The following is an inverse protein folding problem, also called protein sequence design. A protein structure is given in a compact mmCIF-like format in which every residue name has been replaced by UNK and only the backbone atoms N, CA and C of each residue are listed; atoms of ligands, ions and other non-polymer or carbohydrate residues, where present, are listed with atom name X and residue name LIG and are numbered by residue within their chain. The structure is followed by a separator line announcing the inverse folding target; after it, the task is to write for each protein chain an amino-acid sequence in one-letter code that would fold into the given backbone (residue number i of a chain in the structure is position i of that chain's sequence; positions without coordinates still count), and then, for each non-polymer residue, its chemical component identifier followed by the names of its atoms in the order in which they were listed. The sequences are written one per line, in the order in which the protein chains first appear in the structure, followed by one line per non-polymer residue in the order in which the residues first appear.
data_IF_212369137577
#
_entry.id   IF_212369137577
#
_cell.length_a   1.000
_cell.length_b   1.000
_cell.length_c   1.000
_cell.angle_alpha   90.00
_cell.angle_beta   90.00
_cell.angle_gamma   90.00
#
_symmetry.space_group_name_H-M   'P 1'
#
loop_
_entity.id
_entity.type
_entity.pdbx_description
1 polymer ?
#
# COMPACT_ATOMS: atom_id res chain seq x y z
N UNK A 1 17.87 4.18 -8.94
CA UNK A 1 16.53 5.85 -8.82
C UNK A 1 15.70 6.07 -9.90
N UNK A 2 15.76 5.41 -10.98
CA UNK A 2 14.32 5.33 -11.68
C UNK A 2 13.32 4.47 -11.59
N UNK A 3 14.06 3.16 -10.85
CA UNK A 3 12.73 2.59 -10.57
C UNK A 3 11.73 2.70 -9.72
N UNK A 4 12.04 3.72 -8.47
CA UNK A 4 11.88 4.53 -7.71
C UNK A 4 10.48 5.15 -7.54
N UNK A 5 11.08 6.24 -9.25
CA UNK A 5 10.21 7.47 -9.52
C UNK A 5 8.99 6.85 -9.81
N UNK A 6 8.71 5.78 -10.84
CA UNK A 6 8.04 4.90 -11.27
C UNK A 6 6.70 4.51 -10.44
N UNK A 7 7.43 3.82 -9.35
CA UNK A 7 6.76 3.05 -8.25
C UNK A 7 5.62 3.88 -7.17
N UNK A 8 6.81 5.32 -7.11
CA UNK A 8 6.11 6.32 -6.42
C UNK A 8 4.86 7.11 -7.09
N UNK A 9 4.75 7.11 -8.31
CA UNK A 9 3.76 7.68 -9.39
C UNK A 9 2.57 6.90 -9.51
N UNK A 10 3.02 5.55 -9.78
CA UNK A 10 1.87 4.64 -9.75
C UNK A 10 1.07 4.12 -8.24
N UNK A 11 1.95 4.50 -6.85
CA UNK A 11 1.30 4.03 -5.86
C UNK A 11 0.27 5.23 -5.54
N UNK A 12 1.17 6.30 -5.89
CA UNK A 12 0.48 7.77 -5.14
C UNK A 12 -0.72 8.46 -6.10
N UNK A 13 -0.68 7.61 -7.56
CA UNK A 13 -1.63 8.18 -8.28
C UNK A 13 -2.95 9.18 -7.82
N UNK A 14 -3.55 8.70 -7.27
CA UNK A 14 -4.37 10.15 -6.39
C UNK A 14 -4.10 11.47 -5.74
N UNK A 15 -3.12 11.25 -5.51
CA UNK A 15 -2.02 12.27 -4.89
C UNK A 15 -1.54 13.17 -6.06
N UNK A 16 -0.74 12.92 -6.75
CA UNK A 16 -0.26 13.42 -8.21
C UNK A 16 -1.69 13.61 -9.12
N UNK A 17 -2.61 13.29 -9.10
CA UNK A 17 -3.71 13.41 -10.48
C UNK A 17 -4.33 14.76 -10.58
N UNK A 18 -4.55 15.57 -9.48
CA UNK A 18 -4.76 17.19 -9.36
C UNK A 18 -3.74 17.92 -10.45
N UNK A 19 -2.15 17.37 -10.56
CA UNK A 19 -1.01 18.25 -10.73
C UNK A 19 -1.18 17.59 -12.28
N UNK A 20 -1.25 16.12 -12.22
CA UNK A 20 -1.69 15.58 -13.73
C UNK A 20 -2.09 16.19 -14.59
N UNK A 21 -3.71 16.62 -13.95
CA UNK A 21 -4.88 17.24 -14.86
C UNK A 21 -4.01 18.38 -15.25
N UNK A 22 -3.83 19.28 -14.35
CA UNK A 22 -3.26 20.49 -14.56
C UNK A 22 -2.03 20.60 -15.67
N UNK A 23 -1.05 19.48 -15.87
CA UNK A 23 -0.16 19.56 -16.36
C UNK A 23 -0.59 18.90 -18.10
N UNK A 24 -1.13 18.05 -17.86
CA UNK A 24 -2.30 17.32 -19.30
C UNK A 24 -2.67 18.89 -20.08
N UNK A 25 -3.46 19.60 -19.11
CA UNK A 25 -4.30 20.73 -19.69
C UNK A 25 -3.10 21.66 -20.24
N UNK A 26 -2.29 22.25 -19.73
CA UNK A 26 -1.04 23.07 -19.96
C UNK A 26 -0.11 22.40 -21.26
N UNK A 27 -0.29 21.37 -21.67
CA UNK A 27 0.47 20.58 -22.60
C UNK A 27 -0.43 20.65 -23.60
N UNK A 28 -1.84 20.55 -24.05
CA UNK A 28 -2.79 20.77 -24.29
C UNK A 28 -2.65 22.17 -25.20
N UNK A 29 -2.99 22.74 -24.12
CA UNK A 29 -2.92 24.52 -24.72
C UNK A 29 -1.62 24.98 -25.25
N UNK A 30 -0.52 24.42 -24.97
CA UNK A 30 0.54 24.72 -26.06
C UNK A 30 1.05 23.49 -27.18
N UNK A 31 -0.13 22.44 -27.71
CA UNK A 31 0.13 22.06 -28.57
C UNK A 31 0.94 20.51 -28.73
N UNK A 32 1.08 20.97 -27.64
CA UNK A 32 2.35 19.31 -27.77
C UNK A 32 1.70 18.28 -27.56
N UNK A 33 0.80 17.72 -27.50
CA UNK A 33 -0.44 16.55 -27.89
C UNK A 33 -0.19 16.15 -28.57
N UNK A 34 0.39 14.52 -29.07
CA UNK A 34 -0.57 14.34 -30.31
C UNK A 34 -1.21 12.91 -30.20
N UNK A 35 -2.56 13.18 -30.98
CA UNK A 35 -3.97 12.53 -30.99
C UNK A 35 -5.03 12.81 -31.99
N UNK A 36 -6.13 12.48 -32.35
CA UNK A 36 -7.31 13.18 -32.58
C UNK A 36 -8.63 13.09 -31.63
N UNK A 37 -7.70 11.94 -30.78
CA UNK A 37 -9.10 11.79 -29.42
C UNK A 37 -8.41 11.98 -28.18
N UNK A 38 -9.00 12.27 -27.20
CA UNK A 38 -8.62 12.87 -25.93
C UNK A 38 -7.97 11.25 -25.30
N UNK A 39 -8.20 10.25 -25.53
CA UNK A 39 -7.88 9.19 -25.22
C UNK A 39 -6.40 9.10 -25.58
N UNK A 40 -6.55 9.27 -27.17
CA UNK A 40 -4.76 8.99 -27.73
C UNK A 40 -3.34 10.07 -27.40
N UNK A 41 -4.33 11.48 -26.58
CA UNK A 41 -3.47 12.43 -26.39
C UNK A 41 -3.12 11.85 -25.11
N UNK A 42 -4.10 11.33 -24.12
CA UNK A 42 -3.56 11.09 -23.03
C UNK A 42 -2.59 9.92 -22.92
N UNK A 43 -2.59 8.85 -24.03
CA UNK A 43 -1.77 7.87 -23.90
C UNK A 43 -0.71 8.47 -24.79
N UNK A 44 -0.09 9.30 -25.67
CA UNK A 44 0.86 10.50 -25.86
C UNK A 44 1.52 10.85 -24.80
N UNK A 45 0.87 11.96 -24.14
CA UNK A 45 1.66 12.63 -23.06
C UNK A 45 2.40 11.71 -21.97
N UNK A 46 1.19 10.06 -21.78
CA UNK A 46 1.88 9.39 -20.71
C UNK A 46 3.11 8.62 -21.32
N UNK A 47 3.07 8.66 -22.85
CA UNK A 47 4.74 7.53 -23.19
C UNK A 47 5.57 8.94 -23.13
N UNK A 48 5.52 10.16 -23.42
CA UNK A 48 6.33 11.04 -23.69
C UNK A 48 6.41 11.59 -22.67
N UNK A 49 5.77 12.09 -21.26
CA UNK A 49 6.07 12.87 -20.26
C UNK A 49 6.16 12.24 -19.03
N UNK A 50 5.33 11.19 -18.77
CA UNK A 50 5.04 10.53 -17.48
C UNK A 50 6.46 9.24 -17.67
N UNK A 51 6.64 8.93 -18.77
CA UNK A 51 7.72 7.87 -18.63
C UNK A 51 9.11 8.38 -19.02
N UNK A 52 8.84 9.97 -18.67
CA UNK A 52 10.06 10.74 -18.26
C UNK A 52 10.71 11.06 -17.50
N UNK A 53 11.81 10.44 -16.58
CA UNK A 53 11.92 11.00 -15.20
C UNK A 53 12.66 12.37 -15.06
N UNK A 54 13.28 12.70 -16.17
CA UNK A 54 14.06 14.08 -16.07
C UNK A 54 12.54 15.70 -16.07
N UNK A 55 11.37 14.99 -16.72
CA UNK A 55 10.65 15.69 -16.76
C UNK A 55 9.91 15.51 -15.60
N UNK A 56 9.70 14.65 -15.10
CA UNK A 56 9.19 14.17 -13.79
C UNK A 56 9.43 14.85 -12.63
N UNK A 57 10.73 14.85 -13.05
CA UNK A 57 11.66 15.21 -11.90
C UNK A 57 11.54 17.06 -12.13
N UNK A 58 11.53 17.42 -13.21
CA UNK A 58 11.05 18.71 -13.27
C UNK A 58 9.79 19.20 -12.60
N UNK A 59 8.96 18.45 -13.15
CA UNK A 59 7.56 18.93 -12.83
C UNK A 59 7.34 18.65 -10.83
N UNK A 60 8.10 17.71 -10.79
CA UNK A 60 8.28 17.96 -8.87
C UNK A 60 9.23 18.76 -8.24
N UNK A 61 10.02 19.72 -8.89
CA UNK A 61 10.42 20.95 -8.70
C UNK A 61 9.61 21.90 -8.91
N UNK A 62 8.86 22.38 -9.77
CA UNK A 62 7.62 23.44 -9.65
C UNK A 62 6.57 23.25 -8.41
N UNK A 63 6.66 21.73 -7.98
CA UNK A 63 5.48 21.54 -6.47
C UNK A 63 6.01 20.64 -6.01
N UNK A 64 6.84 21.24 -4.94
CA UNK A 64 7.51 21.35 -3.95
C UNK A 64 6.96 20.24 -2.59
N UNK A 65 5.88 20.80 -2.48
CA UNK A 65 4.82 20.59 -1.54
C UNK A 65 4.77 19.01 -1.65
N UNK A 66 4.15 18.83 -3.52
CA UNK A 66 3.64 17.64 -3.60
C UNK A 66 4.79 16.55 -3.56
N UNK A 67 6.19 17.18 -3.91
CA UNK A 67 7.02 16.27 -3.55
C UNK A 67 7.26 15.82 -1.93
N UNK A 68 7.40 16.54 -1.13
CA UNK A 68 7.48 16.42 0.44
C UNK A 68 6.60 15.59 0.30
N UNK A 69 5.16 15.99 0.14
CA UNK A 69 4.25 14.78 0.48
C UNK A 69 4.73 13.13 0.09
N UNK A 70 4.68 13.37 -0.71
CA UNK A 70 5.53 11.66 -1.69
C UNK A 70 6.49 11.14 -1.09
N UNK A 71 7.76 11.66 -0.40
CA UNK A 71 8.85 11.33 0.53
C UNK A 71 8.20 10.81 1.94
N UNK A 72 7.56 11.62 2.31
CA UNK A 72 6.75 11.29 3.74
C UNK A 72 5.85 10.03 3.82
N UNK A 73 4.99 9.94 2.66
CA UNK A 73 4.39 8.52 2.25
C UNK A 73 5.48 7.46 1.98
N UNK A 74 6.43 7.46 0.84
CA UNK A 74 7.25 6.40 0.46
C UNK A 74 7.64 6.33 2.06
N UNK A 75 8.34 6.98 2.83
CA UNK A 75 9.17 6.81 4.15
C UNK A 75 7.88 6.03 5.17
N UNK A 76 6.84 6.46 5.26
CA UNK A 76 6.23 5.49 5.97
C UNK A 76 5.80 4.13 5.24
N UNK A 77 5.70 4.31 3.90
CA UNK A 77 5.22 2.79 3.46
C UNK A 77 6.44 2.13 4.26
N UNK A 78 7.62 2.59 3.48
CA UNK A 78 9.13 1.67 3.55
C UNK A 78 9.57 1.21 5.38
N UNK A 79 8.79 2.00 6.11
CA UNK A 79 8.47 1.65 7.51
C UNK A 79 7.28 0.71 8.08
N UNK A 80 6.71 0.62 7.30
CA UNK A 80 5.17 -0.50 7.91
C UNK A 80 6.23 -1.18 7.28
N UNK A 81 6.48 -1.45 6.14
CA UNK A 81 7.15 -2.42 5.77
C UNK A 81 8.52 -3.90 6.16
N UNK A 82 9.34 -2.83 6.94
CA UNK A 82 10.13 -2.63 7.68
C UNK A 82 9.92 -4.06 9.25
N UNK A 83 9.12 -2.70 9.60
CA UNK A 83 7.99 -3.30 10.83
C UNK A 83 7.82 -4.51 10.46
N UNK A 84 6.86 -5.16 9.32
CA UNK A 84 6.55 -6.00 8.62
C UNK A 84 7.05 -7.19 9.10
N UNK A 85 8.17 -6.95 8.30
CA UNK A 85 9.52 -8.00 7.84
C UNK A 85 9.95 -8.55 9.25
N UNK A 86 10.09 -6.88 10.14
CA UNK A 86 10.74 -7.70 11.28
C UNK A 86 9.78 -8.92 12.47
N UNK A 87 8.54 -8.74 12.48
CA UNK A 87 7.63 -9.28 13.67
C UNK A 87 7.63 -10.88 12.74
N UNK A 88 7.31 -10.70 11.59
CA UNK A 88 7.63 -11.96 10.73
C UNK A 88 8.53 -12.54 10.99
N UNK A 89 10.06 -12.33 11.62
CA UNK A 89 11.16 -12.70 11.60
C UNK A 89 11.32 -13.16 13.12
N UNK A 90 10.99 -12.23 13.80
CA UNK A 90 10.65 -12.44 15.18
C UNK A 90 9.58 -13.61 15.77
N UNK A 91 8.04 -13.83 14.87
CA UNK A 91 7.26 -14.70 15.03
C UNK A 91 7.86 -16.25 14.63
N UNK A 92 8.68 -16.37 13.61
CA UNK A 92 8.67 -17.09 12.89
C UNK A 92 8.59 -18.76 12.63
N UNK A 93 8.62 -19.15 14.23
CA UNK A 93 8.39 -20.55 13.99
C UNK A 93 6.83 -20.61 14.24
N UNK A 94 5.80 -19.87 14.94
CA UNK A 94 5.24 -19.61 15.48
C UNK A 94 3.85 -19.47 14.17
N UNK A 95 4.10 -18.91 13.67
CA UNK A 95 3.79 -18.41 12.08
C UNK A 95 3.90 -19.75 11.30
N UNK A 96 4.82 -20.33 11.00
CA UNK A 96 4.89 -21.74 10.47
C UNK A 96 4.12 -22.61 10.96
N UNK A 97 3.82 -22.83 12.37
CA UNK A 97 3.17 -24.08 13.06
C UNK A 97 1.92 -23.05 12.91
N UNK A 98 0.95 -21.85 13.25
CA UNK A 98 -0.43 -21.81 13.39
C UNK A 98 -0.84 -21.26 11.57
N UNK A 99 -0.15 -20.98 11.04
CA UNK A 99 -0.63 -20.58 9.30
C UNK A 99 -0.18 -21.38 8.53
N UNK A 100 1.22 -21.82 8.73
CA UNK A 100 1.54 -22.78 7.43
C UNK A 100 1.49 -24.15 7.59
N UNK A 101 0.77 -25.04 8.30
CA UNK A 101 1.09 -26.32 8.37
C UNK A 101 2.13 -26.87 9.05
N UNK A 102 3.10 -26.21 9.57
CA UNK A 102 4.29 -26.35 9.96
C UNK A 102 5.46 -26.30 8.59
N UNK A 103 4.87 -25.78 7.32
CA UNK A 103 5.91 -26.04 6.17
C UNK A 103 6.19 -24.41 6.26
N UNK A 104 7.63 -24.97 6.14
CA UNK A 104 8.82 -23.93 6.23
C UNK A 104 8.68 -22.55 5.33
N UNK A 105 9.25 -21.12 5.50
CA UNK A 105 9.41 -20.19 5.14
C UNK A 105 10.10 -19.43 5.01
N UNK A 106 10.88 -18.98 3.95
CA UNK A 106 12.54 -18.34 4.14
C UNK A 106 12.43 -16.95 4.07
N UNK A 107 11.50 -16.08 2.78
CA UNK A 107 10.96 -14.61 2.94
C UNK A 107 9.37 -14.41 2.90
N UNK A 108 9.21 -13.02 2.26
CA UNK A 108 8.07 -12.73 1.67
C UNK A 108 8.26 -12.44 -0.09
N UNK A 109 7.30 -13.40 -0.79
CA UNK A 109 6.79 -12.67 -1.83
C UNK A 109 6.68 -11.29 -1.91
N UNK A 110 5.67 -10.72 -1.46
CA UNK A 110 5.48 -9.26 -1.72
C UNK A 110 4.75 -9.23 0.27
N UNK A 111 4.45 -8.01 -0.36
CA UNK A 111 4.23 -7.33 1.34
C UNK A 111 3.08 -6.17 0.30
N UNK A 112 1.72 -5.80 0.46
CA UNK A 112 0.76 -4.89 -0.17
C UNK A 112 0.19 -4.64 0.63
N UNK A 113 0.58 -3.07 1.15
CA UNK A 113 -0.04 -2.09 2.01
C UNK A 113 -1.38 -1.79 1.46
N UNK A 114 -2.40 -1.03 2.16
CA UNK A 114 -3.37 -0.50 1.91
C UNK A 114 -4.79 -1.12 1.97
N UNK A 115 -4.79 -2.78 2.55
CA UNK A 115 -6.11 -3.16 2.80
C UNK A 115 -7.37 -2.97 3.55
N UNK A 116 -7.29 -1.33 3.83
CA UNK A 116 -8.14 -0.82 4.83
C UNK A 116 -7.52 0.67 4.83
N UNK A 117 -8.11 1.26 5.88
CA UNK A 117 -7.98 2.39 6.12
C UNK A 117 -6.96 2.97 6.74
N UNK A 118 -6.23 3.69 6.53
CA UNK A 118 -4.92 4.28 6.95
C UNK A 118 -4.97 4.62 8.33
N UNK A 119 -4.43 4.55 9.22
CA UNK A 119 -4.35 5.05 10.38
C UNK A 119 -2.82 5.09 10.83
N UNK A 120 -2.80 6.21 11.73
CA UNK A 120 -1.48 6.77 12.49
C UNK A 120 -0.42 6.41 12.23
N UNK A 121 -0.04 7.87 10.72
CA UNK A 121 1.25 7.30 10.33
C UNK A 121 1.29 6.62 9.06
N UNK A 122 0.16 6.06 8.43
CA UNK A 122 0.11 5.49 6.72
C UNK A 122 -0.05 4.30 7.51
N UNK A 123 0.17 3.57 8.55
CA UNK A 123 -0.19 2.18 8.66
C UNK A 123 -1.44 2.07 8.33
N UNK A 124 -1.22 0.40 7.65
CA UNK A 124 -2.97 -0.19 7.19
C UNK A 124 -2.64 -1.94 6.97
N UNK A 125 -3.95 -2.53 7.25
CA UNK A 125 -3.79 -3.72 7.10
C UNK A 125 -3.04 -4.30 6.10
N UNK A 126 -2.45 -5.18 6.08
CA UNK A 126 -1.29 -5.34 4.76
C UNK A 126 -0.97 -7.21 4.62
N UNK A 127 -1.54 -7.33 3.09
CA UNK A 127 -1.49 -8.45 2.65
C UNK A 127 -0.13 -9.09 2.48
N UNK A 128 0.31 -9.97 3.29
CA UNK A 128 1.92 -10.52 3.16
C UNK A 128 1.51 -11.82 2.49
N UNK A 129 2.49 -11.98 1.25
CA UNK A 129 2.43 -13.12 0.69
C UNK A 129 3.82 -13.66 1.00
N UNK A 130 3.91 -15.19 1.44
CA UNK A 130 5.10 -15.87 2.10
C UNK A 130 5.68 -16.85 1.05
N UNK A 131 6.90 -17.30 0.69
CA UNK A 131 7.74 -18.41 -0.29
C UNK A 131 6.89 -19.08 -0.62
N UNK A 132 6.33 -19.84 0.60
CA UNK A 132 5.90 -21.23 0.75
C UNK A 132 4.34 -20.70 0.20
N UNK A 133 4.00 -19.95 -0.01
CA UNK A 133 2.07 -19.75 -0.89
C UNK A 133 1.19 -19.34 -0.11
N UNK A 134 2.13 -19.01 1.23
CA UNK A 134 0.99 -19.01 2.21
C UNK A 134 0.26 -17.44 2.33
N UNK A 135 -0.43 -16.83 2.17
CA UNK A 135 -1.22 -15.67 2.63
C UNK A 135 -1.71 -15.38 3.65
N UNK A 136 -0.76 -14.15 4.55
CA UNK A 136 -1.15 -13.61 5.61
C UNK A 136 -1.53 -12.00 5.57
N UNK A 137 -2.61 -11.48 6.88
CA UNK A 137 -2.48 -10.30 7.13
C UNK A 137 -2.70 -9.73 8.25
N UNK A 138 -1.43 -8.40 8.08
CA UNK A 138 -0.89 -8.22 9.24
C UNK A 138 -1.57 -7.13 9.32
N UNK A 139 -2.08 -7.28 10.80
CA UNK A 139 -2.90 -5.42 11.53
C UNK A 139 -1.98 -5.12 12.49
N UNK A 140 -2.00 -3.32 11.95
CA UNK A 140 -0.77 -2.86 12.77
C UNK A 140 -1.46 -2.39 14.31
N UNK A 141 -2.23 -3.21 14.44
CA UNK A 141 -2.90 -2.81 16.03
C UNK A 141 -3.07 -3.89 16.69
N UNK A 142 -2.92 -3.63 18.01
CA UNK A 142 -3.19 -4.60 18.95
C UNK A 142 -4.36 -5.55 18.99
N UNK A 143 -4.79 -6.62 19.05
CA UNK A 143 -5.63 -7.47 18.92
C UNK A 143 -6.98 -7.57 20.60
N UNK A 144 -6.14 -6.94 21.74
CA UNK A 144 -6.37 -7.33 22.91
C UNK A 144 -7.65 -6.21 23.22
N UNK A 145 -8.12 -5.62 21.73
CA UNK A 145 -9.78 -5.23 22.42
C UNK A 145 -10.87 -6.58 21.98
N UNK A 146 -10.16 -7.22 20.69
CA UNK A 146 -10.54 -8.21 20.19
C UNK A 146 -10.61 -9.54 20.86
N UNK A 147 -9.52 -9.46 21.84
CA UNK A 147 -9.83 -11.02 22.55
C UNK A 147 -10.30 -10.54 24.19
N UNK A 148 -10.25 -9.18 24.34
CA UNK A 148 -11.54 -9.11 25.45
C UNK A 148 -12.58 -9.01 24.49
N UNK A 149 -13.04 -8.42 23.99
CA UNK A 149 -14.46 -8.34 23.31
C UNK A 149 -14.74 -10.64 22.93
N UNK A 150 -14.15 -11.35 22.51
CA UNK A 150 -14.47 -12.71 22.24
C UNK A 150 -14.50 -13.12 23.39
N UNK A 151 -13.66 -12.90 24.90
CA UNK A 151 -13.68 -13.58 25.85
C UNK A 151 -15.20 -13.32 26.66
N UNK A 152 -15.82 -11.97 26.38
CA UNK A 152 -17.11 -11.46 27.11
C UNK A 152 -18.53 -11.92 26.03
N UNK A 153 -18.27 -11.75 24.75
CA UNK A 153 -18.68 -12.71 24.07
C UNK A 153 -19.35 -14.16 24.53
N UNK A 154 -17.67 -15.25 24.64
CA UNK A 154 -18.24 -16.31 25.14
C UNK A 154 -18.57 -16.43 26.57
N UNK A 155 -18.29 -15.66 27.50
CA UNK A 155 -19.05 -15.45 28.79
C UNK A 155 -20.59 -15.57 28.74
N UNK A 156 -21.19 -14.55 27.83
CA UNK A 156 -22.40 -14.12 27.96
C UNK A 156 -23.11 -15.56 26.65
N UNK A 157 -22.12 -16.10 25.89
CA UNK A 157 -22.70 -17.67 25.59
C UNK A 157 -23.08 -18.41 26.35
N UNK A 158 -21.93 -18.63 27.41
CA UNK A 158 -22.21 -19.95 28.35
C UNK A 158 -23.52 -19.21 29.34
N UNK A 159 -23.63 -18.03 29.74
CA UNK A 159 -24.55 -17.80 30.74
C UNK A 159 -25.78 -17.93 29.88
N UNK A 160 -26.03 -17.57 29.00
CA UNK A 160 -27.62 -17.82 28.19
C UNK A 160 -27.96 -19.13 27.79
N UNK A 161 -26.98 -19.97 27.33
CA UNK A 161 -26.90 -21.14 26.71
C UNK A 161 -27.16 -20.90 25.09
N UNK A 162 -27.00 -20.16 24.57
CA UNK A 162 -27.13 -19.57 23.05
C UNK A 162 -25.21 -20.23 22.93
N UNK A 163 -25.48 -21.37 21.77
CA UNK A 163 -24.16 -21.84 20.93
C UNK A 163 -24.16 -20.35 19.25
N UNK A 164 -23.16 -19.77 19.93
CA UNK A 164 -22.75 -18.79 18.92
C UNK A 164 -21.11 -19.49 18.61
N UNK A 165 -21.78 -19.28 17.06
CA UNK A 165 -20.41 -19.51 16.12
C UNK A 165 -19.20 -18.41 16.22
N UNK A 166 -18.26 -18.85 16.79
CA UNK A 166 -16.96 -17.57 16.30
C UNK A 166 -16.63 -17.59 14.72
N UNK A 167 -16.98 -16.48 14.46
CA UNK A 167 -16.05 -16.62 13.06
C UNK A 167 -14.75 -16.52 13.04
#
# INVERSE_FOLDING_TARGET
MLLKLDYLCRKNRTMFLKILILDVHRQKNFGNLKGSTPKEQYDYYEKKYLNNATYVKSLLQEYPELKRLLELKNNSIQRAECEIRKSLYAEKEQIQKIFCDGRKFSGTVGIYMSKGDTHRGGRSVAKVELDNGTILYYKPHSLDKNIKYQELYNYLCRKTGISCRTV
#
